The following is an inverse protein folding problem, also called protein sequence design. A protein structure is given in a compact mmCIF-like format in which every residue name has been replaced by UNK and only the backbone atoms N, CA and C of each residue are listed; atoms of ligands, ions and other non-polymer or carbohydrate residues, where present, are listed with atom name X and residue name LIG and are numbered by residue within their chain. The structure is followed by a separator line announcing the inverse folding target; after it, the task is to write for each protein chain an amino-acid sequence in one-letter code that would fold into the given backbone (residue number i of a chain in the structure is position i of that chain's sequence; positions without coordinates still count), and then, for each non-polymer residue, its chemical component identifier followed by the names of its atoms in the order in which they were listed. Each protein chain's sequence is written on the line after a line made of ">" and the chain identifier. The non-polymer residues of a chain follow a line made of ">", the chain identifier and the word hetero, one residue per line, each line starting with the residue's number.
data_IF_097518062933
#
_entry.id   IF_097518062933
#
_cell.length_a   1.000
_cell.length_b   1.000
_cell.length_c   1.000
_cell.angle_alpha   90.00
_cell.angle_beta   90.00
_cell.angle_gamma   90.00
#
_symmetry.space_group_name_H-M   'P 1'
#
loop_
_entity.id
_entity.type
_entity.pdbx_description
1 polymer ?
#
# COMPACT_ATOMS: atom_id res chain seq x y z
N UNK A 1 -11.68 14.60 8.67
CA UNK A 1 -11.79 13.89 8.97
C UNK A 1 -12.57 12.93 7.61
N UNK A 2 -11.90 12.45 7.01
CA UNK A 2 -12.14 11.55 5.99
C UNK A 2 -12.42 10.40 6.28
N UNK A 3 -13.73 9.80 6.41
CA UNK A 3 -13.70 8.09 6.44
C UNK A 3 -13.60 7.31 5.29
N UNK A 4 -12.16 6.71 5.83
CA UNK A 4 -11.53 5.76 4.65
C UNK A 4 -12.15 4.85 4.39
N UNK A 5 -13.25 4.82 3.87
CA UNK A 5 -14.24 3.41 2.92
C UNK A 5 -13.71 2.08 2.85
N UNK A 6 -14.04 1.43 2.77
CA UNK A 6 -13.48 -0.35 2.81
C UNK A 6 -14.34 -0.42 1.41
N UNK A 7 -13.32 -0.89 0.80
CA UNK A 7 -13.87 -1.22 -0.66
C UNK A 7 -12.69 -2.50 -1.72
N UNK A 8 -14.32 -3.21 -1.98
CA UNK A 8 -13.51 -4.25 -2.52
C UNK A 8 -12.15 -3.97 -3.65
N UNK A 9 -11.14 -4.74 -3.80
CA UNK A 9 -10.14 -4.51 -4.98
C UNK A 9 -9.35 -5.72 -5.09
N UNK A 10 -9.58 -5.81 -6.32
CA UNK A 10 -8.59 -6.75 -6.95
C UNK A 10 -7.23 -7.01 -6.63
N UNK A 11 -6.35 -8.08 -6.33
CA UNK A 11 -4.99 -8.43 -6.34
C UNK A 11 -4.47 -9.14 -7.48
N UNK A 12 -3.18 -9.29 -7.88
CA UNK A 12 -3.15 -10.37 -8.84
C UNK A 12 -1.86 -11.08 -8.20
N UNK A 13 -2.38 -12.19 -7.78
CA UNK A 13 -1.56 -13.16 -7.14
C UNK A 13 -0.86 -13.97 -8.22
N UNK A 14 -0.24 -15.24 -7.76
CA UNK A 14 0.78 -16.27 -8.33
C UNK A 14 -0.24 -17.39 -8.79
N UNK A 15 -1.33 -17.64 -8.23
CA UNK A 15 -2.39 -18.22 -8.37
C UNK A 15 -3.60 -17.97 -9.21
N UNK A 16 -3.63 -16.49 -9.18
CA UNK A 16 -4.58 -15.88 -10.10
C UNK A 16 -4.84 -14.58 -9.10
N UNK A 17 -6.32 -13.69 -9.88
CA UNK A 17 -6.59 -11.99 -9.17
C UNK A 17 -7.46 -13.30 -7.92
N UNK A 18 -7.03 -11.98 -7.02
CA UNK A 18 -7.56 -12.45 -5.59
C UNK A 18 -8.76 -10.93 -4.96
N UNK A 19 -9.34 -11.03 -4.41
CA UNK A 19 -10.71 -10.26 -4.14
C UNK A 19 -9.72 -9.73 -2.39
N UNK A 20 -9.60 -8.58 -2.32
CA UNK A 20 -9.44 -8.23 -0.59
C UNK A 20 -10.39 -7.24 -0.80
N UNK A 21 -10.19 -6.54 0.83
CA UNK A 21 -10.86 -5.91 1.45
C UNK A 21 -9.85 -4.62 1.48
N UNK A 22 -9.86 -3.71 0.82
CA UNK A 22 -9.39 -2.35 1.14
C UNK A 22 -9.67 -0.78 1.16
N UNK A 23 -8.41 -0.07 1.91
CA UNK A 23 -9.35 1.40 2.74
C UNK A 23 -7.84 1.74 1.95
N UNK A 24 -8.51 3.47 1.00
CA UNK A 24 -8.10 3.87 0.33
C UNK A 24 -7.21 5.31 0.91
N UNK A 25 -6.63 5.46 1.93
CA UNK A 25 -6.31 7.02 2.76
C UNK A 25 -5.81 7.83 1.67
N UNK A 26 -5.06 7.68 0.35
CA UNK A 26 -4.60 8.31 -0.19
C UNK A 26 -5.68 8.24 -1.88
N UNK A 27 -5.99 8.91 -2.38
CA UNK A 27 -6.44 8.82 -3.76
C UNK A 27 -5.58 8.04 -4.39
N UNK A 28 -5.91 6.57 -5.28
CA UNK A 28 -5.07 5.92 -5.77
C UNK A 28 -4.10 4.57 -5.60
N UNK A 29 -3.88 5.11 -3.95
CA UNK A 29 -3.52 4.20 -3.00
C UNK A 29 -4.44 3.12 -2.06
N UNK A 30 -3.97 1.98 -1.87
CA UNK A 30 -4.56 1.04 -1.03
C UNK A 30 -3.88 0.35 0.07
N UNK A 31 -4.75 -0.14 1.02
CA UNK A 31 -3.99 -0.31 1.81
C UNK A 31 -5.07 -1.89 2.30
N UNK A 32 -4.54 -3.04 2.36
CA UNK A 32 -5.20 -4.42 2.36
C UNK A 32 -3.56 -5.43 3.53
N UNK A 33 -4.82 -6.31 4.27
CA UNK A 33 -3.78 -7.14 4.29
C UNK A 33 -4.13 -8.52 3.17
N UNK A 34 -2.94 -8.79 2.91
CA UNK A 34 -3.23 -10.41 2.19
C UNK A 34 -3.77 -11.57 2.89
N UNK A 35 -4.55 -12.28 1.87
CA UNK A 35 -5.17 -13.92 2.66
C UNK A 35 -4.46 -14.40 3.01
N UNK A 36 -3.70 -15.42 3.86
CA UNK A 36 -3.93 -16.03 4.49
C UNK A 36 -3.33 -17.33 3.57
N UNK A 37 -4.51 -17.65 2.63
CA UNK A 37 -4.56 -18.52 1.20
C UNK A 37 -3.40 -17.96 0.23
N UNK A 38 -3.34 -16.98 0.21
CA UNK A 38 -2.12 -16.27 -1.05
C UNK A 38 -0.93 -16.31 -0.15
N UNK A 39 -0.46 -15.59 0.96
CA UNK A 39 1.33 -16.10 1.55
C UNK A 39 0.84 -16.65 3.06
N UNK A 40 1.74 -17.32 2.91
CA UNK A 40 2.11 -18.44 4.32
C UNK A 40 2.15 -17.49 5.06
N UNK A 41 2.32 -17.94 6.59
CA UNK A 41 2.10 -16.92 7.85
C UNK A 41 3.58 -16.14 7.82
N UNK A 42 3.54 -15.04 7.02
CA UNK A 42 4.22 -14.10 7.10
C UNK A 42 4.01 -13.04 8.50
N UNK A 43 4.38 -12.39 9.07
CA UNK A 43 4.23 -11.35 9.94
C UNK A 43 3.99 -9.69 9.32
N UNK A 44 4.53 -9.90 7.81
CA UNK A 44 4.51 -8.70 6.90
C UNK A 44 3.10 -9.13 5.96
N UNK A 45 2.09 -8.56 6.73
CA UNK A 45 0.95 -9.10 5.79
C UNK A 45 -0.06 -7.62 5.21
N UNK A 46 -0.03 -5.87 5.71
CA UNK A 46 -0.15 -5.53 5.43
C UNK A 46 0.34 -4.90 4.18
N UNK A 47 -0.41 -3.95 3.39
CA UNK A 47 0.42 -4.13 1.95
C UNK A 47 0.02 -2.90 1.74
N UNK A 48 0.84 -1.75 0.99
CA UNK A 48 0.40 -0.49 0.11
C UNK A 48 0.45 -0.98 -1.43
N UNK A 49 -0.44 -0.72 -1.87
CA UNK A 49 -0.79 -1.12 -3.02
C UNK A 49 -1.08 0.08 -4.18
N UNK A 50 -0.72 -0.17 -5.23
CA UNK A 50 -1.22 0.97 -6.08
C UNK A 50 -2.98 0.23 -6.62
N UNK A 51 -3.66 1.25 -7.43
CA UNK A 51 -5.37 0.84 -7.63
C UNK A 51 -5.21 -0.28 -8.84
N UNK A 52 -4.19 -0.31 -9.46
CA UNK A 52 -3.62 -0.99 -10.62
C UNK A 52 -3.92 -2.68 -10.02
N UNK A 53 -3.58 -2.71 -8.83
CA UNK A 53 -3.51 -4.16 -8.17
C UNK A 53 -1.86 -4.71 -7.73
N UNK A 54 -0.72 -3.45 -8.29
CA UNK A 54 0.49 -3.37 -8.36
C UNK A 54 1.26 -3.39 -6.58
N UNK A 55 2.27 -4.24 -5.95
CA UNK A 55 2.17 -3.61 -4.60
C UNK A 55 3.36 -2.92 -4.65
N UNK A 56 3.51 -1.74 -3.86
CA UNK A 56 4.65 -0.69 -3.65
C UNK A 56 5.18 -1.53 -2.09
N UNK A 57 4.36 -1.59 -1.19
CA UNK A 57 5.40 -1.73 -0.05
C UNK A 57 3.91 -3.01 1.13
N UNK A 58 5.41 -3.60 1.95
CA UNK A 58 4.84 -4.46 2.81
C UNK A 58 5.02 -3.83 4.66
N UNK A 59 3.93 -4.20 4.83
CA UNK A 59 3.88 -3.83 6.43
C UNK A 59 3.37 -5.04 7.68
N UNK A 60 3.82 -4.60 8.87
CA UNK A 60 3.34 -6.02 10.03
C UNK A 60 2.05 -5.36 10.09
N UNK A 61 1.94 -3.91 10.81
CA UNK A 61 0.06 -3.81 11.07
C UNK A 61 0.19 -2.57 10.06
N UNK A 62 -1.48 -2.55 10.36
CA UNK A 62 -2.33 -1.95 9.11
C UNK A 62 -2.11 0.15 9.50
N UNK A 63 -1.66 0.02 10.43
CA UNK A 63 -1.33 1.54 10.91
C UNK A 63 0.02 1.98 10.41
N UNK A 64 1.08 1.14 10.20
CA UNK A 64 2.01 1.31 9.04
C UNK A 64 2.32 1.74 7.85
N UNK A 65 1.26 0.42 7.50
CA UNK A 65 0.80 0.40 6.29
C UNK A 65 -0.04 1.96 5.78
N UNK A 66 -0.55 2.14 6.55
CA UNK A 66 -1.34 3.36 6.39
C UNK A 66 -0.63 5.04 6.45
N UNK A 67 0.44 4.80 7.46
CA UNK A 67 1.06 5.54 7.56
C UNK A 67 2.56 5.67 6.38
N UNK A 68 2.87 5.20 5.64
CA UNK A 68 3.54 4.11 4.65
C UNK A 68 2.92 5.17 3.37
N UNK A 69 0.85 5.02 3.09
CA UNK A 69 0.85 5.60 2.10
C UNK A 69 0.60 7.10 1.72
N UNK A 70 0.61 7.68 3.34
CA UNK A 70 0.08 8.78 3.64
C UNK A 70 1.71 10.08 3.43
N UNK A 71 2.63 9.06 3.80
CA UNK A 71 3.96 9.46 3.42
C UNK A 71 4.62 9.90 2.12
N UNK A 72 3.85 8.87 1.36
CA UNK A 72 4.12 8.61 0.02
C UNK A 72 3.21 9.56 -1.11
N UNK A 73 1.99 9.81 -0.15
CA UNK A 73 0.74 10.84 -0.99
C UNK A 73 1.36 12.15 -2.04
N UNK A 74 2.52 12.75 -1.34
CA UNK A 74 2.68 14.21 -2.27
C UNK A 74 3.55 13.75 -3.48
N UNK A 75 4.32 12.45 -3.49
CA UNK A 75 5.53 12.21 -4.35
C UNK A 75 4.93 12.21 -5.94
N UNK A 76 3.21 11.85 -5.99
CA UNK A 76 2.77 11.85 -7.36
C UNK A 76 1.37 11.87 -7.21
N UNK A 77 0.51 12.17 -8.32
CA UNK A 77 -0.41 11.83 -8.39
C UNK A 77 -0.74 10.17 -8.26
N UNK A 78 -1.14 9.81 -7.71
CA UNK A 78 -1.35 7.79 -7.99
C UNK A 78 -2.64 7.42 -8.33
N UNK A 79 -3.63 8.17 -8.66
CA UNK A 79 -4.21 7.64 -9.76
C UNK A 79 -4.00 7.49 -11.01
N UNK A 80 -2.79 7.90 -11.53
CA UNK A 80 -2.11 7.67 -12.59
C UNK A 80 -2.06 6.30 -13.25
N UNK A 81 -1.73 5.41 -14.56
CA UNK A 81 -1.33 4.50 -14.50
C UNK A 81 0.27 4.39 -14.39
N UNK A 82 0.75 3.36 -14.15
CA UNK A 82 1.72 2.97 -13.67
C UNK A 82 2.87 3.21 -14.17
N UNK A 83 3.22 3.34 -15.73
CA UNK A 83 3.67 3.49 -16.97
C UNK A 83 4.35 5.23 -16.86
N UNK A 84 3.17 5.79 -16.12
CA UNK A 84 3.38 7.51 -15.59
C UNK A 84 4.15 7.22 -14.81
N UNK A 85 3.58 7.01 -13.71
CA UNK A 85 4.77 6.90 -12.09
C UNK A 85 5.45 6.26 -12.60
N UNK A 86 5.91 5.27 -13.18
CA UNK A 86 7.45 5.09 -13.44
C UNK A 86 8.18 5.66 -14.30
N UNK A 87 7.55 6.57 -14.69
CA UNK A 87 8.65 7.81 -15.18
C UNK A 87 9.18 8.93 -14.35
N UNK A 88 8.23 9.54 -13.87
CA UNK A 88 7.80 10.62 -12.77
C UNK A 88 8.15 10.16 -11.10
N UNK A 89 8.38 9.34 -10.85
CA UNK A 89 8.58 8.69 -8.88
C UNK A 89 9.90 8.31 -9.25
N UNK A 90 10.92 9.03 -8.65
CA UNK A 90 12.20 8.27 -8.43
C UNK A 90 12.35 7.00 -7.43
N UNK A 91 12.69 6.12 -7.89
CA UNK A 91 13.05 4.87 -6.80
C UNK A 91 13.61 5.34 -5.70
N UNK A 92 14.60 6.19 -5.03
CA UNK A 92 15.38 6.75 -4.29
C UNK A 92 14.23 7.34 -3.52
N UNK A 93 13.51 8.46 -4.08
CA UNK A 93 12.75 9.52 -3.24
C UNK A 93 11.27 8.52 -2.09
N UNK A 94 10.96 7.55 -3.07
CA UNK A 94 9.80 7.05 -2.64
C UNK A 94 10.48 5.82 -1.67
N UNK A 95 11.48 5.26 -1.89
CA UNK A 95 12.52 4.51 -0.99
C UNK A 95 12.46 5.31 0.65
N UNK A 96 13.39 6.54 0.19
CA UNK A 96 13.22 7.39 1.35
C UNK A 96 12.39 7.42 2.20
N UNK A 97 11.32 7.95 1.42
CA UNK A 97 9.99 8.06 2.19
C UNK A 97 8.97 7.04 2.96
N UNK A 98 9.35 5.84 2.58
CA UNK A 98 8.49 4.78 3.01
C UNK A 98 9.56 4.26 4.44
N UNK A 99 10.68 4.37 4.14
CA UNK A 99 11.90 3.99 4.91
C UNK A 99 11.49 4.60 6.50
N UNK A 100 10.88 5.61 6.88
CA UNK A 100 10.52 6.47 7.96
C UNK A 100 9.06 5.72 8.38
N UNK A 101 8.61 4.85 7.79
CA UNK A 101 7.04 5.16 8.07
C UNK A 101 6.61 4.04 9.88
N UNK A 102 7.80 3.40 9.90
CA UNK A 102 7.38 2.53 11.33
C UNK A 102 8.11 3.76 12.02
N UNK A 103 9.30 4.77 11.99
CA UNK A 103 10.39 4.45 12.75
C UNK A 103 9.91 6.11 13.73
N UNK A 104 8.76 6.77 12.79
CA UNK A 104 8.26 8.18 13.11
C UNK A 104 7.16 7.56 14.83
N UNK A 105 5.81 6.82 14.87
CA UNK A 105 5.23 6.36 15.15
C UNK A 105 4.66 4.82 14.81
N UNK A 106 5.78 3.64 15.67
CA UNK A 106 5.31 2.22 16.04
C UNK A 106 3.98 1.66 16.39
N UNK A 107 3.30 1.01 15.31
CA UNK A 107 1.60 0.67 15.47
C UNK A 107 1.78 0.23 16.69
N UNK A 108 3.24 -0.66 16.88
CA UNK A 108 3.06 -2.11 18.41
C UNK A 108 3.63 -1.20 19.56
N UNK A 109 3.83 0.13 19.88
CA UNK A 109 3.93 0.41 21.13
C UNK A 109 2.47 1.03 21.67
#
# INVERSE_FOLDING_TARGET
>A
MSVTTARPHTIQCQQGPETVTATSPVPGLYVYEIPGTVDQPSLLRWRVGHHSGLVIAAAMYEGDAIRGAQKIADLADWTLPVDELRRDVSPTELYDAISWASCDHPAYA
#
